data_IF_722384269786
#
_entry.id   IF_722384269786
#
_cell.length_a   1.000
_cell.length_b   1.000
_cell.length_c   1.000
_cell.angle_alpha   90.00
_cell.angle_beta   90.00
_cell.angle_gamma   90.00
#
_symmetry.space_group_name_H-M   'P 1'
#
loop_
_entity.id
_entity.type
_entity.pdbx_description
1 polymer ?
#
# COMPACT_ATOMS: atom_id res chain seq x y z
N UNK A 1 3.53 -6.34 6.46
CA UNK A 1 2.11 -5.92 5.64
C UNK A 1 1.11 -7.11 6.57
N UNK A 2 -0.54 -8.04 6.46
CA UNK A 2 -1.17 -8.62 6.40
C UNK A 2 -1.03 -9.85 6.11
N UNK A 3 -0.87 -10.85 6.51
CA UNK A 3 0.00 -11.94 6.17
C UNK A 3 1.59 -12.15 5.88
N UNK A 4 2.13 -11.34 6.98
CA UNK A 4 3.65 -11.63 7.42
C UNK A 4 4.78 -11.02 6.31
N UNK A 5 4.09 -10.48 5.37
CA UNK A 5 4.92 -9.83 4.31
C UNK A 5 5.59 -8.92 4.62
N UNK A 6 7.16 -9.34 4.74
CA UNK A 6 8.09 -7.84 4.89
C UNK A 6 8.07 -6.87 3.77
N UNK A 7 8.15 -5.41 4.17
CA UNK A 7 8.61 -4.57 2.96
C UNK A 7 10.22 -4.36 3.56
N UNK A 8 10.88 -4.86 2.17
CA UNK A 8 12.67 -4.49 2.10
C UNK A 8 13.24 -3.80 1.19
N UNK A 9 14.10 -3.24 0.91
CA UNK A 9 14.89 -2.45 0.27
C UNK A 9 14.95 -3.33 -1.37
N UNK A 10 14.62 -3.47 -2.63
CA UNK A 10 15.13 -4.35 -3.69
C UNK A 10 15.16 -3.61 -4.99
N UNK A 11 15.90 -4.59 -5.67
CA UNK A 11 15.71 -3.62 -6.90
C UNK A 11 14.97 -3.93 -7.79
N UNK A 12 14.01 -2.93 -8.60
CA UNK A 12 12.72 -3.59 -9.90
C UNK A 12 13.24 -3.35 -11.11
N UNK A 13 13.51 -4.14 -11.63
CA UNK A 13 14.11 -4.02 -13.14
C UNK A 13 15.23 -3.40 -13.05
N UNK A 14 16.03 -3.54 -11.89
CA UNK A 14 17.64 -3.03 -12.32
C UNK A 14 17.42 -1.53 -11.14
N UNK A 15 16.29 -0.88 -11.32
CA UNK A 15 16.05 0.43 -10.39
C UNK A 15 15.29 0.21 -9.14
N UNK A 16 16.57 1.14 -8.40
CA UNK A 16 15.84 0.72 -6.78
C UNK A 16 14.78 1.24 -6.40
N UNK A 17 14.30 0.58 -5.11
CA UNK A 17 12.46 0.50 -4.67
C UNK A 17 13.02 0.25 -3.57
N UNK A 18 12.28 1.31 -2.78
CA UNK A 18 12.49 1.21 -1.40
C UNK A 18 11.13 1.40 -0.61
N UNK A 19 10.19 0.67 -1.20
CA UNK A 19 8.44 0.72 -0.70
C UNK A 19 7.64 0.54 -1.56
N UNK A 20 6.56 0.39 -1.24
CA UNK A 20 5.75 0.01 -2.06
C UNK A 20 4.30 0.80 -1.72
N UNK A 21 3.46 0.99 -2.89
CA UNK A 21 2.49 1.71 -2.83
C UNK A 21 1.09 0.57 -2.69
N UNK A 22 0.66 1.00 -1.82
CA UNK A 22 -0.50 -0.64 -1.29
C UNK A 22 -1.69 -0.41 -1.60
N UNK A 23 -2.55 -1.22 -2.26
CA UNK A 23 -3.89 -1.42 -2.18
C UNK A 23 -4.60 -1.87 -1.22
N UNK A 24 -5.89 -1.71 -1.25
CA UNK A 24 -7.01 -1.85 0.27
C UNK A 24 -7.05 -3.51 0.50
N UNK A 25 -6.66 -4.21 -0.20
CA UNK A 25 -6.50 -5.43 0.21
C UNK A 25 -5.33 -5.95 0.44
N UNK A 26 -4.19 -4.98 0.04
CA UNK A 26 -2.69 -5.16 0.67
C UNK A 26 -2.59 -4.65 2.16
N UNK A 27 -3.62 -3.72 2.08
CA UNK A 27 -3.58 -2.75 3.75
C UNK A 27 -4.47 -4.03 4.26
N UNK A 28 -5.63 -5.17 4.36
CA UNK A 28 -6.07 -5.84 4.76
C UNK A 28 -7.54 -5.21 4.93
N UNK A 29 -7.99 -4.16 4.55
CA UNK A 29 -9.14 -3.32 4.88
C UNK A 29 -10.32 -4.07 4.74
N UNK A 30 -11.58 -4.29 5.65
CA UNK A 30 -12.33 -5.46 5.60
C UNK A 30 -13.60 -5.26 4.56
N UNK A 31 -13.58 -4.21 4.13
CA UNK A 31 -14.22 -4.34 3.03
C UNK A 31 -13.79 -3.47 1.59
N UNK A 32 -12.50 -4.02 1.62
CA UNK A 32 -11.76 -3.97 0.49
C UNK A 32 -12.59 -4.35 -0.63
N UNK A 33 -13.15 -3.61 -1.80
CA UNK A 33 -13.60 -4.24 -3.20
C UNK A 33 -13.03 -5.31 -4.04
N UNK A 34 -14.21 -6.53 -4.55
CA UNK A 34 -13.77 -7.87 -4.95
C UNK A 34 -12.99 -6.97 -6.24
N UNK A 35 -13.75 -5.94 -6.83
CA UNK A 35 -13.11 -5.45 -8.18
C UNK A 35 -12.31 -4.36 -8.44
N UNK A 36 -12.11 -3.46 -7.42
CA UNK A 36 -10.77 -2.57 -7.78
C UNK A 36 -9.90 -3.26 -7.34
N UNK A 37 -8.84 -3.42 -8.50
CA UNK A 37 -7.42 -3.84 -8.73
C UNK A 37 -6.75 -2.72 -9.07
N UNK A 38 -5.65 -2.71 -7.93
CA UNK A 38 -4.75 -1.72 -7.70
C UNK A 38 -4.60 -0.45 -6.33
N UNK A 39 -3.58 0.43 -6.98
CA UNK A 39 -3.29 1.12 -5.56
C UNK A 39 -4.78 1.93 -5.14
N UNK A 40 -4.47 2.21 -3.62
CA UNK A 40 -5.66 2.68 -2.89
C UNK A 40 -5.71 4.71 -3.02
N UNK A 41 -6.21 5.08 -3.73
CA UNK A 41 -6.14 6.33 -3.88
C UNK A 41 -6.98 7.04 -2.61
N UNK A 42 -6.11 7.71 -2.07
CA UNK A 42 -6.48 8.82 -0.74
C UNK A 42 -7.25 9.82 -0.87
N UNK A 43 -8.38 10.36 -0.50
CA UNK A 43 -8.41 11.68 -0.37
C UNK A 43 -7.72 12.65 -0.17
N UNK A 44 -7.53 14.07 -0.86
CA UNK A 44 -6.80 14.96 -1.11
C UNK A 44 -6.82 15.77 0.16
N UNK A 45 -7.57 15.56 1.42
CA UNK A 45 -7.25 16.01 2.55
C UNK A 45 -6.20 15.26 3.71
N UNK A 46 -5.94 14.35 3.02
CA UNK A 46 -4.72 13.52 4.11
C UNK A 46 -3.53 13.97 4.43
N UNK A 47 -3.11 14.13 5.87
CA UNK A 47 -1.90 15.04 5.63
C UNK A 47 -0.54 13.95 5.20
N UNK A 48 0.37 14.33 4.65
CA UNK A 48 1.48 13.64 3.72
C UNK A 48 2.32 13.21 5.23
N UNK A 49 3.02 12.41 5.65
CA UNK A 49 3.79 11.67 6.55
C UNK A 49 3.35 11.01 7.54
N UNK A 50 1.82 11.38 7.84
CA UNK A 50 1.14 10.70 8.82
C UNK A 50 0.78 8.96 8.72
N UNK A 51 0.75 8.74 9.58
CA UNK A 51 0.45 7.27 10.46
C UNK A 51 -0.78 7.15 9.28
N UNK A 52 -1.03 5.77 8.29
CA UNK A 52 -2.16 4.97 7.84
C UNK A 52 -3.21 4.92 9.18
N UNK A 53 -4.14 5.20 9.27
CA UNK A 53 -5.27 4.51 10.26
C UNK A 53 -6.80 4.23 9.42
N UNK A 54 -7.30 3.31 9.21
CA UNK A 54 -7.95 2.67 8.71
C UNK A 54 -9.29 1.92 9.39
#
# INVERSE_FOLDING_TARGET
MPGGFEIKPTKLRGVDSNGMICSQKELGLPNAPPKEKGIYVLPADKIVGSEFQF
#
